data_IF_796257791825
#
_entry.id   IF_796257791825
#
_cell.length_a   1.000
_cell.length_b   1.000
_cell.length_c   1.000
_cell.angle_alpha   90.00
_cell.angle_beta   90.00
_cell.angle_gamma   90.00
#
_symmetry.space_group_name_H-M   'P 1'
#
loop_
_entity.id
_entity.type
_entity.pdbx_description
1 polymer ?
#
# COMPACT_ATOMS: atom_id res chain seq x y z
N UNK A 1 13.05 -2.48 22.08
CA UNK A 1 11.79 -2.44 21.51
C UNK A 1 11.36 -1.10 20.98
N UNK A 2 11.52 -0.20 20.33
CA UNK A 2 10.73 1.17 19.35
C UNK A 2 9.72 0.51 18.89
N UNK A 3 8.73 1.80 18.80
CA UNK A 3 7.81 1.59 17.92
C UNK A 3 7.83 1.08 16.89
N UNK A 4 8.62 0.80 16.25
CA UNK A 4 9.16 0.34 14.88
C UNK A 4 9.28 -1.06 15.01
N UNK A 5 9.76 -1.83 15.44
CA UNK A 5 10.38 -2.98 15.64
C UNK A 5 8.79 -3.86 16.15
N UNK A 6 7.60 -3.11 16.66
CA UNK A 6 6.38 -3.40 16.89
C UNK A 6 5.50 -3.44 15.65
N UNK A 7 5.66 -2.23 14.89
CA UNK A 7 5.35 -2.25 13.91
C UNK A 7 5.26 -3.18 12.69
N UNK A 8 6.49 -3.36 12.60
CA UNK A 8 7.08 -4.00 11.95
C UNK A 8 6.97 -5.67 11.76
N UNK A 9 7.00 -6.15 13.64
CA UNK A 9 6.56 -7.06 13.73
C UNK A 9 4.99 -7.20 13.21
N UNK A 10 3.84 -6.65 13.09
CA UNK A 10 2.86 -6.69 12.88
C UNK A 10 2.31 -6.72 11.34
N UNK A 11 3.21 -5.96 10.44
CA UNK A 11 3.10 -5.29 9.34
C UNK A 11 3.67 -6.98 8.28
N UNK A 12 4.80 -7.51 8.73
CA UNK A 12 5.40 -8.95 7.81
C UNK A 12 4.89 -9.88 8.72
N UNK A 13 3.52 -10.17 9.29
CA UNK A 13 2.54 -11.52 9.42
C UNK A 13 1.50 -10.97 8.86
N UNK A 14 1.02 -9.91 8.43
CA UNK A 14 -0.16 -9.33 7.93
C UNK A 14 -0.24 -9.70 6.29
N UNK A 15 0.91 -9.19 5.92
CA UNK A 15 1.57 -9.10 4.43
C UNK A 15 1.05 -11.24 4.32
N UNK A 16 1.62 -11.88 4.88
CA UNK A 16 2.09 -13.45 5.05
C UNK A 16 0.98 -14.45 5.37
N UNK A 17 0.26 -13.64 6.37
CA UNK A 17 -0.67 -15.11 7.26
C UNK A 17 -1.55 -15.17 6.47
N UNK A 18 -2.46 -14.64 5.39
CA UNK A 18 -3.13 -15.39 4.66
C UNK A 18 -2.42 -15.71 3.20
N UNK A 19 -2.31 -17.55 3.85
CA UNK A 19 -1.69 -18.56 2.51
C UNK A 19 -2.17 -18.01 0.95
N UNK A 20 -1.31 -17.14 0.51
CA UNK A 20 -1.81 -17.33 -0.70
C UNK A 20 -0.96 -18.09 -1.51
N UNK A 21 -0.47 -19.65 -0.98
CA UNK A 21 0.67 -20.55 -1.68
C UNK A 21 -0.70 -21.76 -1.31
N UNK A 22 -1.87 -22.16 -0.97
CA UNK A 22 -2.38 -23.58 -0.70
C UNK A 22 -2.92 -23.64 -1.64
N UNK A 23 -3.20 -22.85 -3.21
CA UNK A 23 -4.12 -22.73 -4.28
C UNK A 23 -3.16 -22.12 -5.70
N UNK A 24 -1.80 -21.33 -5.43
CA UNK A 24 -0.61 -21.32 -6.00
C UNK A 24 0.30 -22.00 -6.13
N UNK A 25 0.68 -22.81 -7.27
CA UNK A 25 1.63 -23.41 -7.69
C UNK A 25 2.97 -23.15 -6.93
N UNK A 26 3.68 -23.86 -6.68
CA UNK A 26 5.50 -22.96 -6.51
C UNK A 26 5.75 -21.91 -6.51
N UNK A 27 5.56 -20.93 -5.73
CA UNK A 27 5.61 -19.32 -5.53
C UNK A 27 7.22 -19.33 -4.69
N UNK A 28 8.10 -18.48 -5.51
CA UNK A 28 9.08 -18.08 -5.03
C UNK A 28 8.89 -16.81 -4.31
N UNK A 29 8.92 -16.40 -2.93
CA UNK A 29 8.59 -14.82 -2.28
C UNK A 29 10.07 -14.39 -1.69
N UNK A 30 10.14 -12.82 -2.07
CA UNK A 30 11.49 -12.29 -1.76
C UNK A 30 10.94 -10.93 -1.08
N UNK A 31 11.22 -10.66 0.05
CA UNK A 31 10.72 -10.08 1.20
C UNK A 31 12.13 -9.05 1.33
N UNK A 32 12.02 -7.52 0.81
CA UNK A 32 13.31 -6.33 1.00
C UNK A 32 12.19 -5.61 1.79
N UNK A 33 13.46 -4.82 3.06
CA UNK A 33 12.92 -3.99 3.59
C UNK A 33 13.88 -2.38 3.11
N UNK A 34 13.67 -1.39 2.81
CA UNK A 34 14.44 -0.31 2.59
C UNK A 34 13.83 1.39 3.35
N UNK A 35 14.24 1.81 4.07
CA UNK A 35 14.15 3.40 4.29
C UNK A 35 15.02 4.33 3.73
N UNK A 36 13.90 5.35 3.29
CA UNK A 36 14.45 6.38 2.18
C UNK A 36 13.55 7.36 2.64
N UNK A 37 14.79 8.38 3.35
CA UNK A 37 14.35 9.60 3.55
C UNK A 37 13.48 9.68 4.70
N UNK A 38 12.85 8.89 5.56
CA UNK A 38 12.45 8.92 6.60
C UNK A 38 11.02 8.02 6.24
N UNK A 39 10.83 7.69 4.63
CA UNK A 39 9.74 6.34 4.12
C UNK A 39 10.71 5.50 4.19
N UNK A 40 9.65 4.48 5.07
CA UNK A 40 9.87 2.94 4.68
C UNK A 40 8.76 2.17 3.63
N UNK A 41 9.52 1.20 2.98
CA UNK A 41 9.16 1.04 2.27
C UNK A 41 9.78 -0.61 2.60
N UNK A 42 8.24 -1.56 2.42
CA UNK A 42 8.61 -2.88 1.99
C UNK A 42 8.42 -3.81 1.01
N UNK A 43 9.28 -4.44 0.21
CA UNK A 43 8.77 -4.73 -1.04
C UNK A 43 8.64 -6.22 -0.61
N UNK A 44 7.95 -6.89 -1.16
CA UNK A 44 7.06 -8.12 -1.42
C UNK A 44 7.23 -8.41 -2.81
N UNK A 45 8.20 -9.50 -3.29
CA UNK A 45 8.52 -9.87 -5.07
C UNK A 45 7.52 -11.58 -5.23
N UNK A 46 6.28 -11.62 -5.47
CA UNK A 46 6.01 -12.47 -6.05
C UNK A 46 6.08 -12.93 -7.02
N UNK A 47 7.11 -14.23 -7.26
CA UNK A 47 7.50 -15.15 -8.61
C UNK A 47 6.60 -16.26 -8.73
N UNK A 48 5.12 -16.61 -9.57
CA UNK A 48 4.65 -17.44 -9.89
C UNK A 48 5.54 -17.84 -11.42
N UNK A 49 5.50 -19.17 -11.36
CA UNK A 49 6.44 -19.57 -12.34
C UNK A 49 5.38 -19.91 -14.12
N UNK A 50 4.08 -19.40 -14.00
CA UNK A 50 2.86 -19.49 -14.55
C UNK A 50 2.52 -17.96 -15.24
N UNK A 51 2.65 -16.97 -14.34
CA UNK A 51 2.62 -15.87 -14.32
C UNK A 51 3.39 -14.48 -14.25
N UNK A 52 3.46 -13.51 -15.46
CA UNK A 52 4.14 -12.53 -15.09
C UNK A 52 4.18 -12.01 -13.28
N UNK A 53 5.84 -11.72 -13.33
CA UNK A 53 6.26 -11.40 -11.49
C UNK A 53 5.31 -9.91 -11.43
N UNK A 54 4.70 -10.42 -9.93
CA UNK A 54 3.98 -9.14 -9.19
C UNK A 54 5.22 -8.51 -7.95
N UNK A 55 4.88 -7.47 -8.25
CA UNK A 55 5.28 -7.24 -6.62
C UNK A 55 4.59 -6.04 -6.01
N UNK A 56 4.45 -6.03 -4.26
CA UNK A 56 3.70 -5.45 -3.48
C UNK A 56 4.84 -4.49 -2.64
N UNK A 57 4.56 -3.00 -2.59
CA UNK A 57 5.50 -2.68 -2.02
C UNK A 57 4.60 -1.25 -0.94
N UNK A 58 4.63 -1.86 0.15
CA UNK A 58 3.99 -1.26 1.44
C UNK A 58 4.55 0.08 1.72
N UNK A 59 4.40 1.44 1.56
CA UNK A 59 4.80 2.53 2.09
C UNK A 59 4.21 2.90 2.95
N UNK A 60 5.35 3.17 4.29
CA UNK A 60 4.89 4.12 5.09
C UNK A 60 5.46 5.82 5.68
N UNK A 61 4.33 6.56 5.96
CA UNK A 61 4.89 7.54 6.26
C UNK A 61 4.79 7.96 7.66
N UNK A 62 5.39 8.20 8.24
CA UNK A 62 5.30 8.98 10.01
C UNK A 62 4.84 10.17 9.48
N UNK A 63 3.32 10.13 10.94
CA UNK A 63 2.84 11.50 10.99
C UNK A 63 3.86 12.74 10.79
N UNK A 64 4.66 12.84 11.72
CA UNK A 64 5.58 13.69 12.27
C UNK A 64 6.96 14.24 10.73
N UNK A 65 6.66 13.16 9.71
CA UNK A 65 7.56 13.65 8.53
C UNK A 65 7.09 14.61 8.17
N UNK A 66 7.89 15.96 7.25
CA UNK A 66 7.75 16.72 6.81
C UNK A 66 7.31 16.10 5.25
N UNK A 67 5.96 16.89 4.77
CA UNK A 67 5.29 16.20 3.55
C UNK A 67 6.02 16.82 2.16
N UNK A 68 6.45 17.96 2.32
CA UNK A 68 7.23 17.96 0.73
C UNK A 68 8.72 17.06 1.06
N UNK A 69 9.63 16.61 2.26
CA UNK A 69 10.39 16.09 2.32
C UNK A 69 9.97 14.45 2.08
N UNK A 70 8.93 13.94 2.24
CA UNK A 70 8.04 12.73 1.69
C UNK A 70 8.26 13.06 0.46
N UNK A 71 7.30 14.10 -0.22
CA UNK A 71 7.16 14.32 -1.84
C UNK A 71 8.31 14.01 -2.41
N UNK A 72 9.70 14.23 -2.28
CA UNK A 72 10.79 14.61 -2.56
C UNK A 72 11.45 13.04 -2.76
N UNK A 73 11.18 12.51 -1.64
CA UNK A 73 12.02 11.21 -1.22
C UNK A 73 11.35 10.15 -2.45
N UNK A 74 9.34 10.40 -2.66
CA UNK A 74 9.04 9.69 -2.63
C UNK A 74 9.00 9.68 -4.70
N UNK A 75 8.98 10.84 -4.96
CA UNK A 75 9.96 10.83 -5.76
C UNK A 75 10.99 10.43 -6.30
N UNK A 76 12.05 10.60 -5.77
CA UNK A 76 13.77 9.66 -6.20
C UNK A 76 13.50 8.45 -6.21
N UNK A 77 12.14 7.92 -4.92
CA UNK A 77 11.90 6.31 -4.97
C UNK A 77 11.61 5.89 -6.39
N UNK A 78 10.43 6.66 -7.06
CA UNK A 78 10.13 6.57 -8.43
C UNK A 78 10.87 6.49 -9.56
N UNK A 79 11.95 7.73 -9.27
CA UNK A 79 13.01 7.98 -10.66
C UNK A 79 14.10 6.45 -10.33
N UNK A 80 14.22 6.50 -9.46
CA UNK A 80 15.30 4.99 -9.28
C UNK A 80 14.87 3.82 -9.50
N UNK A 81 13.51 3.25 -9.82
CA UNK A 81 12.82 2.20 -9.41
C UNK A 81 13.12 1.89 -11.26
N UNK A 82 14.04 1.48 -11.48
CA UNK A 82 14.39 0.88 -12.66
C UNK A 82 13.24 -0.43 -13.12
N UNK A 83 13.01 -1.20 -12.29
CA UNK A 83 12.30 -2.12 -12.48
C UNK A 83 10.95 -2.41 -12.85
N UNK A 84 10.76 -2.86 -14.38
CA UNK A 84 9.36 -3.20 -14.72
C UNK A 84 9.04 -4.46 -14.26
N UNK A 85 8.24 -4.28 -13.57
CA UNK A 85 7.23 -5.69 -13.01
C UNK A 85 5.91 -5.45 -13.88
N UNK A 86 5.01 -7.01 -14.09
CA UNK A 86 4.43 -7.17 -14.80
C UNK A 86 3.03 -6.10 -14.07
N UNK A 87 2.64 -6.64 -13.00
CA UNK A 87 1.72 -5.98 -11.77
C UNK A 87 2.39 -5.47 -10.63
N UNK A 88 2.08 -4.15 -10.33
CA UNK A 88 3.08 -3.18 -9.36
C UNK A 88 1.61 -3.02 -8.34
N UNK A 89 1.90 -3.42 -6.94
CA UNK A 89 0.54 -2.93 -6.26
C UNK A 89 1.20 -2.12 -5.35
N UNK A 90 1.21 -0.53 -4.74
CA UNK A 90 1.80 -0.35 -3.89
C UNK A 90 0.26 0.02 -2.62
N UNK A 91 0.80 0.12 -1.26
CA UNK A 91 -0.36 0.24 0.20
C UNK A 91 0.50 0.81 1.21
N UNK A 92 -0.73 1.12 1.31
CA UNK A 92 -0.06 1.93 2.50
C UNK A 92 -0.64 2.78 3.54
N UNK A 93 -0.19 3.03 4.74
CA UNK A 93 -0.50 4.36 5.45
C UNK A 93 0.49 5.75 5.40
N UNK A 94 -0.30 6.76 4.92
CA UNK A 94 0.57 7.90 4.97
C UNK A 94 0.47 9.39 5.18
N UNK A 95 -0.95 9.00 6.11
CA UNK A 95 -1.05 10.15 7.38
C UNK A 95 -1.58 11.54 6.63
N UNK A 96 -1.28 11.41 4.83
CA UNK A 96 -1.35 12.56 4.22
C UNK A 96 -3.05 12.10 3.77
N UNK A 97 -4.15 13.22 3.88
CA UNK A 97 -4.91 13.43 3.26
C UNK A 97 -5.91 13.58 2.13
N UNK A 98 -5.95 12.41 1.01
CA UNK A 98 -6.20 12.28 -0.31
C UNK A 98 -7.54 12.87 -0.64
N UNK A 99 -8.59 13.52 0.50
CA UNK A 99 -9.53 14.03 0.13
C UNK A 99 -9.32 15.50 0.25
N UNK A 100 -8.25 15.90 0.89
CA UNK A 100 -7.96 17.66 0.54
C UNK A 100 -7.02 17.73 -0.45
N UNK A 101 -7.27 18.44 -1.30
CA UNK A 101 -6.60 18.82 -2.33
C UNK A 101 -6.13 20.04 -2.46
N UNK A 102 -5.39 20.21 -1.00
CA UNK A 102 -4.04 21.35 -1.01
C UNK A 102 -3.03 20.91 -2.34
N UNK A 103 -2.08 21.74 -2.56
CA UNK A 103 -0.85 21.93 -3.43
C UNK A 103 0.08 20.66 -3.14
N UNK A 104 0.15 20.31 -2.37
CA UNK A 104 1.07 18.88 -1.43
C UNK A 104 0.43 17.45 -1.98
N UNK A 105 -0.96 17.59 -1.63
CA UNK A 105 -1.66 16.47 -2.04
C UNK A 105 -1.92 16.12 -3.76
N UNK A 106 -2.34 17.25 -4.34
CA UNK A 106 -2.13 16.89 -5.78
C UNK A 106 -0.69 16.69 -6.03
N UNK A 107 0.44 17.26 -5.54
CA UNK A 107 1.83 16.28 -6.22
C UNK A 107 1.81 15.40 -6.01
N UNK A 108 1.33 14.30 -4.82
CA UNK A 108 1.13 13.91 -4.50
C UNK A 108 0.61 12.51 -5.61
N UNK A 109 -0.62 12.81 -6.27
CA UNK A 109 -1.65 12.86 -6.78
C UNK A 109 -1.04 12.57 -8.27
N UNK A 110 -0.14 13.21 -8.19
CA UNK A 110 0.47 13.86 -9.61
C UNK A 110 1.90 12.67 -9.99
N UNK A 111 2.96 12.42 -8.79
CA UNK A 111 3.52 11.30 -8.83
C UNK A 111 2.70 9.74 -9.26
N UNK A 112 2.21 9.46 -8.68
CA UNK A 112 1.53 8.31 -9.16
C UNK A 112 1.32 8.20 -10.68
N UNK A 113 0.56 9.29 -10.72
CA UNK A 113 -0.21 9.04 -12.34
C UNK A 113 1.03 9.75 -13.46
N UNK A 114 1.95 9.68 -12.98
CA UNK A 114 3.27 9.90 -13.96
C UNK A 114 3.72 8.49 -14.03
N UNK A 115 3.99 8.38 -12.87
CA UNK A 115 4.89 7.16 -13.25
C UNK A 115 3.64 5.87 -13.53
N UNK A 116 2.83 6.28 -14.16
CA UNK A 116 2.06 5.12 -14.21
C UNK A 116 1.22 4.08 -13.52
N UNK A 117 0.56 5.13 -12.37
CA UNK A 117 -0.56 4.28 -11.30
C UNK A 117 -1.27 5.27 -11.19
N UNK A 118 -2.50 4.58 -10.66
CA UNK A 118 -3.85 5.09 -10.56
C UNK A 118 -4.11 4.45 -9.05
N UNK A 119 -5.06 5.40 -8.84
CA UNK A 119 -5.75 5.08 -7.35
C UNK A 119 -6.71 4.09 -7.51
N UNK A 120 -6.62 2.77 -6.33
CA UNK A 120 -7.95 2.44 -6.65
C UNK A 120 -8.80 2.46 -4.83
N UNK A 121 -8.39 3.24 -4.37
CA UNK A 121 -9.62 3.90 -2.94
C UNK A 121 -9.34 5.30 -3.08
N UNK A 122 -10.44 5.66 -3.01
CA UNK A 122 -10.60 7.29 -2.99
C UNK A 122 -11.86 8.05 -2.01
N UNK A 123 -12.14 6.90 -0.75
CA UNK A 123 -13.26 7.16 -0.22
C UNK A 123 -12.38 7.02 1.30
N UNK A 124 -12.98 7.54 2.32
CA UNK A 124 -12.90 8.08 3.76
C UNK A 124 -11.88 7.03 4.13
N UNK A 125 -11.20 6.31 4.76
CA UNK A 125 -10.21 5.59 5.29
C UNK A 125 -10.25 5.79 7.35
N UNK A 126 -10.05 6.73 7.42
CA UNK A 126 -10.18 6.98 8.82
C UNK A 126 -11.52 8.09 9.30
N UNK A 127 -12.21 7.78 10.11
CA UNK A 127 -13.66 8.49 10.79
C UNK A 127 -13.09 8.56 12.08
N UNK A 128 -13.42 9.82 12.41
CA UNK A 128 -13.08 10.31 14.02
C UNK A 128 -14.30 11.20 14.29
N UNK A 129 -15.16 11.03 15.02
CA UNK A 129 -16.44 12.28 14.99
C UNK A 129 -16.70 12.57 14.19
N UNK A 130 -16.66 13.95 13.87
CA UNK A 130 -17.46 14.65 12.32
C UNK A 130 -16.31 14.94 11.53
N UNK A 131 -15.26 14.04 11.66
CA UNK A 131 -14.10 14.49 10.89
C UNK A 131 -14.22 12.85 9.52
N UNK A 132 -13.80 12.69 8.61
CA UNK A 132 -13.79 11.86 7.75
C UNK A 132 -12.10 12.40 7.08
N UNK A 133 -11.13 11.21 6.68
CA UNK A 133 -10.17 11.53 6.00
C UNK A 133 -9.76 10.03 5.19
N UNK A 134 -9.48 10.54 3.95
CA UNK A 134 -8.56 9.36 3.21
C UNK A 134 -7.42 9.23 3.00
N UNK A 135 -6.64 8.77 4.27
CA UNK A 135 -5.18 8.49 4.79
C UNK A 135 -3.88 7.06 4.34
N UNK A 136 -5.27 6.26 3.72
CA UNK A 136 -5.01 5.03 3.31
C UNK A 136 -4.67 5.07 2.00
N UNK A 137 -3.78 4.74 1.62
CA UNK A 137 -3.64 4.55 -0.57
C UNK A 137 -3.56 3.08 -0.64
N UNK A 138 -4.52 2.68 -1.85
CA UNK A 138 -3.86 1.06 -2.72
C UNK A 138 -3.61 1.87 -4.06
N UNK A 139 -2.66 1.76 -4.67
CA UNK A 139 -2.33 2.49 -6.07
C UNK A 139 -1.64 0.71 -6.72
N UNK A 140 -2.38 0.74 -8.14
CA UNK A 140 -2.00 -0.31 -8.59
C UNK A 140 -1.27 0.62 -10.28
N UNK A 141 -0.89 -0.10 -11.27
CA UNK A 141 -0.23 0.02 -12.77
C UNK A 141 -1.59 0.35 -12.88
N UNK A 142 -1.63 1.47 -13.85
CA UNK A 142 -2.73 2.21 -14.44
C UNK A 142 -3.54 0.57 -15.64
N UNK A 143 -2.27 0.13 -15.93
CA UNK A 143 -2.52 -0.86 -17.18
C UNK A 143 -3.47 -2.35 -16.71
N UNK A 144 -3.66 -2.16 -15.78
CA UNK A 144 -4.85 -3.32 -14.65
C UNK A 144 -6.17 -3.10 -15.19
N UNK A 145 -6.99 -3.66 -15.84
CA UNK A 145 -8.20 -3.74 -15.80
C UNK A 145 -8.64 -3.75 -14.86
N UNK A 146 -9.77 -3.01 -14.92
CA UNK A 146 -10.60 -2.36 -13.46
C UNK A 146 -11.85 -3.19 -13.00
N UNK A 147 -12.33 -4.08 -14.47
CA UNK A 147 -13.05 -5.37 -13.99
C UNK A 147 -12.35 -6.16 -13.09
N UNK A 148 -10.71 -6.84 -13.35
CA UNK A 148 -9.84 -7.22 -11.98
C UNK A 148 -9.74 -6.62 -11.30
N UNK A 149 -10.52 -6.00 -10.49
CA UNK A 149 -9.53 -4.58 -9.38
C UNK A 149 -11.33 -4.88 -8.41
N UNK A 150 -11.19 -5.06 -7.00
CA UNK A 150 -12.19 -5.04 -6.10
C UNK A 150 -11.74 -4.46 -5.00
N UNK A 151 -11.54 -3.28 -5.04
CA UNK A 151 -11.20 -2.37 -3.78
C UNK A 151 -12.05 -2.28 -2.69
N UNK A 152 -12.29 -2.41 -1.53
CA UNK A 152 -13.10 -2.45 0.02
C UNK A 152 -12.36 -1.85 0.60
N UNK A 153 -13.30 -1.03 1.29
CA UNK A 153 -13.06 -0.26 2.68
C UNK A 153 -13.67 -0.66 3.40
N UNK A 154 -13.22 -1.33 4.67
CA UNK A 154 -14.21 -2.24 5.28
C UNK A 154 -14.29 -1.44 6.72
N UNK A 155 -15.77 -1.21 6.83
CA UNK A 155 -16.23 -0.17 8.01
C UNK A 155 -16.40 -0.78 9.02
N UNK A 156 -15.81 -1.48 9.62
CA UNK A 156 -15.60 -2.20 11.10
C UNK A 156 -14.54 -2.34 11.79
N UNK A 157 -14.16 -1.31 12.97
CA UNK A 157 -13.04 -1.03 13.46
C UNK A 157 -13.41 -0.48 14.82
N UNK A 158 -12.71 -0.63 15.82
CA UNK A 158 -13.12 0.23 17.09
C UNK A 158 -12.01 1.53 17.01
N UNK A 159 -10.59 1.41 16.23
CA UNK A 159 -9.82 2.54 16.24
C UNK A 159 -9.99 4.17 15.28
N UNK A 160 -11.47 4.17 14.89
CA UNK A 160 -11.49 4.98 13.65
C UNK A 160 -10.78 4.93 12.47
N UNK A 161 -10.18 3.63 12.24
CA UNK A 161 -9.63 3.66 11.14
C UNK A 161 -9.89 2.45 10.62
N UNK A 162 -10.29 2.07 9.46
CA UNK A 162 -11.10 1.07 8.68
C UNK A 162 -9.75 0.66 8.02
N UNK A 163 -10.43 -0.63 7.73
CA UNK A 163 -9.14 -1.70 6.88
C UNK A 163 -9.55 -1.54 5.19
N UNK A 164 -8.26 -1.60 4.59
CA UNK A 164 -8.09 -1.38 3.51
C UNK A 164 -7.79 -3.17 2.47
N UNK A 165 -8.70 -3.54 1.58
CA UNK A 165 -8.52 -4.31 0.91
C UNK A 165 -8.53 -3.85 -0.78
N UNK A 166 -7.88 -5.01 -1.18
CA UNK A 166 -8.07 -4.97 -2.81
C UNK A 166 -7.95 -6.49 -3.17
N UNK A 167 -8.84 -6.97 -3.66
CA UNK A 167 -9.22 -8.03 -4.69
C UNK A 167 -9.03 -8.11 -6.16
N UNK A 168 -8.03 -9.03 -6.30
CA UNK A 168 -7.81 -8.90 -7.81
C UNK A 168 -7.79 -10.50 -8.47
N UNK A 169 -8.63 -10.45 -9.65
CA UNK A 169 -9.16 -11.48 -10.40
C UNK A 169 -7.96 -11.66 -11.29
N UNK A 170 -6.77 -13.03 -11.21
CA UNK A 170 -6.12 -13.60 -12.04
C UNK A 170 -6.13 -14.33 -12.53
N UNK A 171 -6.70 -14.68 -14.10
CA UNK A 171 -7.60 -15.66 -14.65
C UNK A 171 -8.20 -16.38 -14.18
N UNK A 172 -8.52 -17.89 -13.51
CA UNK A 172 -9.76 -18.17 -12.71
C UNK A 172 -9.46 -17.96 -10.58
N UNK A 173 -8.08 -17.25 -10.50
CA UNK A 173 -7.72 -17.09 -9.53
C UNK A 173 -8.27 -15.64 -8.64
N UNK A 174 -8.72 -15.73 -7.37
CA UNK A 174 -8.81 -14.53 -6.41
C UNK A 174 -7.72 -13.86 -5.41
N UNK A 175 -6.91 -13.31 -5.77
CA UNK A 175 -6.21 -12.74 -4.44
C UNK A 175 -6.31 -11.49 -3.82
N UNK A 176 -6.32 -11.45 -2.48
CA UNK A 176 -6.60 -10.59 -1.61
C UNK A 176 -5.29 -10.23 -0.94
N UNK A 177 -5.71 -8.84 -0.94
CA UNK A 177 -4.78 -7.93 -0.12
C UNK A 177 -5.25 -7.32 0.82
N UNK A 178 -5.08 -7.18 2.32
CA UNK A 178 -5.33 -6.87 3.64
C UNK A 178 -4.26 -5.77 4.23
N UNK A 179 -4.89 -4.38 4.05
CA UNK A 179 -3.97 -3.48 5.22
C UNK A 179 -5.19 -3.22 6.25
N UNK A 180 -4.44 -3.90 7.22
CA UNK A 180 -5.60 -3.79 8.60
C UNK A 180 -4.91 -2.51 9.32
N UNK A 181 -5.92 -2.31 9.73
CA UNK A 181 -5.63 -0.93 10.95
C UNK A 181 -4.45 -0.69 11.86
N UNK A 182 -3.52 0.13 11.39
CA UNK A 182 -1.99 0.61 12.19
C UNK A 182 -2.71 0.53 13.62
N UNK A 183 -2.05 -0.48 14.68
CA UNK A 183 -2.12 -0.31 16.23
C UNK A 183 -0.58 0.77 16.50
N UNK A 184 -0.84 1.81 16.95
CA UNK A 184 -0.17 2.29 17.71
C UNK A 184 0.00 1.50 19.22
N UNK A 185 0.60 0.44 19.45
CA UNK A 185 1.10 0.46 20.93
C UNK A 185 1.90 1.45 21.91
N UNK A 186 0.80 1.73 22.41
CA UNK A 186 0.83 2.77 23.14
C UNK A 186 1.83 2.01 24.44
N UNK A 187 2.96 2.21 24.66
CA UNK A 187 3.51 1.73 26.03
C UNK A 187 2.90 2.61 26.94
#
# INVERSE_FOLDING_TARGET
MSVLESYMDNLTPMIIENRVCDEIGECDEQLQVQELDGIKVIRLIIKDVELSPRQILALYRYPSLNIASFVDGLKAFFDNCSDVFGTTILIGDLNIDLMVLDDLGREYLNIFSESGYKSAINTPTRVQGNHSSCIDYIVINSNMPEDKLCPIVWRSGLTGHYSVLLGIHLAEKLIYLIKGPSQIIKK
#
